data_IF_702348416318
#
_entry.id   IF_702348416318
#
_cell.length_a   1.000
_cell.length_b   1.000
_cell.length_c   1.000
_cell.angle_alpha   90.00
_cell.angle_beta   90.00
_cell.angle_gamma   90.00
#
_symmetry.space_group_name_H-M   'P 1'
#
loop_
_entity.id
_entity.type
_entity.pdbx_description
1 polymer ?
#
# COMPACT_ATOMS: atom_id res chain seq x y z
N UNK A 1 -24.39 1.36 2.77
CA UNK A 1 -23.56 1.00 4.14
C UNK A 1 -24.29 0.49 5.15
N UNK A 2 -24.23 0.16 5.94
CA UNK A 2 -24.91 -0.32 7.45
C UNK A 2 -23.79 0.34 8.73
N UNK A 3 -24.46 0.24 9.54
CA UNK A 3 -23.61 0.35 11.26
C UNK A 3 -23.20 -1.28 11.49
N UNK A 4 -22.49 -1.66 12.16
CA UNK A 4 -21.96 -3.01 13.00
C UNK A 4 -22.77 -3.55 14.05
N UNK A 5 -24.11 -1.95 14.18
CA UNK A 5 -24.95 -2.96 15.46
C UNK A 5 -26.27 -3.40 14.21
N UNK A 6 -26.54 -2.86 13.21
CA UNK A 6 -27.29 -3.05 11.77
C UNK A 6 -26.86 -4.36 11.33
N UNK A 7 -25.24 -4.77 11.05
CA UNK A 7 -24.78 -5.66 10.18
C UNK A 7 -24.79 -6.98 11.27
N UNK A 8 -24.58 -6.49 12.30
CA UNK A 8 -25.01 -7.83 13.37
C UNK A 8 -26.14 -8.41 13.75
N UNK A 9 -27.12 -7.16 13.68
CA UNK A 9 -28.95 -8.16 13.56
C UNK A 9 -29.55 -8.31 12.36
N UNK A 10 -28.71 -8.36 11.04
CA UNK A 10 -29.29 -8.14 9.98
C UNK A 10 -28.53 -8.92 8.97
N UNK A 11 -27.70 -10.27 9.42
CA UNK A 11 -26.65 -10.32 8.90
C UNK A 11 -26.78 -11.49 7.81
N UNK A 12 -27.91 -12.18 7.90
CA UNK A 12 -28.66 -12.82 6.85
C UNK A 12 -29.21 -12.29 5.51
N UNK A 13 -29.83 -10.47 5.69
CA UNK A 13 -30.09 -9.88 4.73
C UNK A 13 -28.55 -9.42 3.80
N UNK A 14 -27.77 -8.91 4.67
CA UNK A 14 -26.57 -8.83 4.23
C UNK A 14 -25.43 -9.61 2.98
N UNK A 15 -25.65 -10.91 4.13
CA UNK A 15 -25.70 -12.39 2.83
C UNK A 15 -26.39 -12.17 1.29
N UNK A 16 -27.64 -12.02 1.76
CA UNK A 16 -28.76 -12.02 0.34
C UNK A 16 -28.43 -10.90 -0.46
N UNK A 17 -27.72 -9.67 -0.06
CA UNK A 17 -27.34 -8.70 -0.65
C UNK A 17 -26.33 -9.12 -1.63
N UNK A 18 -25.05 -9.67 -0.80
CA UNK A 18 -24.04 -10.16 -1.58
C UNK A 18 -24.41 -11.44 -2.94
N UNK A 19 -25.49 -12.12 -2.64
CA UNK A 19 -25.59 -12.97 -3.31
C UNK A 19 -26.26 -12.34 -4.69
N UNK A 20 -26.67 -11.52 -4.71
CA UNK A 20 -27.59 -10.33 -5.61
C UNK A 20 -26.52 -9.44 -6.26
N UNK A 21 -24.76 -9.71 -5.49
CA UNK A 21 -23.98 -9.20 -6.42
C UNK A 21 -23.39 -7.61 -5.69
N UNK A 22 -24.39 -7.25 -4.30
CA UNK A 22 -23.42 -5.65 -4.24
C UNK A 22 -23.27 -6.04 -2.98
N UNK A 23 -21.97 -5.21 -2.67
CA UNK A 23 -21.04 -4.64 -1.89
C UNK A 23 -21.62 -3.84 -0.62
N UNK A 24 -21.52 -4.03 0.43
CA UNK A 24 -21.73 -3.70 1.65
C UNK A 24 -20.70 -3.34 2.31
N UNK A 25 -20.40 -2.21 2.58
CA UNK A 25 -19.91 -1.68 3.93
C UNK A 25 -20.25 -1.26 5.38
N UNK A 26 -19.40 -2.14 6.09
CA UNK A 26 -20.02 -2.16 7.74
C UNK A 26 -19.03 -0.98 8.61
N UNK A 27 -19.93 -0.23 8.85
CA UNK A 27 -19.17 1.00 10.12
C UNK A 27 -19.00 0.72 11.15
N UNK A 28 -18.29 1.07 12.12
CA UNK A 28 -17.83 1.36 13.59
C UNK A 28 -17.73 2.57 13.76
N UNK A 29 -18.64 3.74 13.79
CA UNK A 29 -18.80 5.08 14.06
C UNK A 29 -18.38 5.70 12.62
N UNK A 30 -17.43 6.98 12.12
CA UNK A 30 -17.09 7.06 11.30
C UNK A 30 -16.31 5.95 10.32
N UNK A 31 -15.66 5.06 10.66
CA UNK A 31 -14.73 4.38 9.97
C UNK A 31 -15.44 3.14 9.49
N UNK A 32 -15.22 2.51 8.43
CA UNK A 32 -15.15 1.13 7.60
C UNK A 32 -14.75 0.00 7.91
N UNK A 33 -15.45 -0.59 9.11
CA UNK A 33 -14.90 -1.62 9.66
C UNK A 33 -14.80 -2.85 8.79
N UNK A 34 -15.88 -3.10 8.32
CA UNK A 34 -15.86 -4.62 7.37
C UNK A 34 -16.21 -4.34 5.90
N UNK A 35 -15.86 -5.18 4.61
CA UNK A 35 -16.72 -5.23 3.61
C UNK A 35 -17.50 -6.32 3.30
N UNK A 36 -18.89 -6.79 2.99
CA UNK A 36 -19.01 -7.73 3.07
C UNK A 36 -19.45 -7.48 1.13
N UNK A 37 -18.75 -8.67 0.06
CA UNK A 37 -18.84 -8.42 -0.73
C UNK A 37 -19.22 -10.08 -1.59
N UNK A 38 -19.94 -10.13 -2.57
CA UNK A 38 -20.15 -11.70 -3.67
C UNK A 38 -19.07 -11.91 -3.87
N UNK A 39 -19.28 -13.15 -4.03
CA UNK A 39 -18.29 -14.51 -3.71
C UNK A 39 -17.32 -14.44 -5.25
N UNK A 40 -18.12 -13.70 -6.14
CA UNK A 40 -17.56 -13.21 -7.74
C UNK A 40 -16.53 -12.29 -7.27
N UNK A 41 -16.83 -11.39 -6.67
CA UNK A 41 -15.93 -10.20 -6.78
C UNK A 41 -14.53 -10.45 -6.37
N UNK A 42 -14.27 -9.60 -7.09
CA UNK A 42 -12.39 -9.83 -7.62
C UNK A 42 -11.92 -9.25 -6.24
N UNK A 43 -11.69 -10.31 -5.36
CA UNK A 43 -11.10 -10.28 -4.28
C UNK A 43 -9.31 -10.81 -4.36
N UNK A 44 -8.52 -9.94 -4.09
CA UNK A 44 -7.34 -10.42 -4.39
C UNK A 44 -7.08 -11.02 -2.70
N UNK A 45 -7.16 -12.24 -2.54
CA UNK A 45 -6.75 -13.07 -1.07
C UNK A 45 -6.13 -14.31 -0.86
N UNK A 46 -5.18 -14.22 -2.04
CA UNK A 46 -4.24 -15.14 -2.39
C UNK A 46 -2.79 -14.48 -1.73
N UNK A 47 -2.13 -14.69 -0.75
CA UNK A 47 -0.86 -14.26 0.14
C UNK A 47 0.28 -14.26 -1.23
N UNK A 48 0.52 -14.98 -2.07
CA UNK A 48 1.90 -15.42 -2.88
C UNK A 48 1.50 -14.28 -4.15
N UNK A 49 0.02 -14.32 -4.63
CA UNK A 49 -0.31 -13.53 -5.59
C UNK A 49 -0.15 -12.10 -5.49
N UNK A 50 -0.64 -11.58 -4.12
CA UNK A 50 -0.42 -10.04 -4.04
C UNK A 50 0.84 -9.87 -4.02
N UNK A 51 1.84 -10.80 -2.67
CA UNK A 51 3.50 -10.52 -2.81
C UNK A 51 4.05 -10.21 -4.27
N UNK A 52 3.60 -10.98 -5.34
CA UNK A 52 4.15 -11.03 -6.76
C UNK A 52 3.61 -10.11 -7.51
N UNK A 53 2.19 -9.70 -7.32
CA UNK A 53 1.72 -7.91 -7.86
C UNK A 53 2.67 -6.88 -7.10
N UNK A 54 2.53 -6.51 -6.23
CA UNK A 54 3.44 -5.74 -5.32
C UNK A 54 4.84 -5.59 -5.42
N UNK A 55 4.98 -6.90 -5.85
CA UNK A 55 7.04 -7.05 -6.53
C UNK A 55 7.02 -6.58 -7.97
N UNK A 56 6.07 -6.76 -8.71
CA UNK A 56 5.63 -6.56 -10.59
C UNK A 56 6.02 -4.75 -10.09
N UNK A 57 5.18 -4.02 -9.66
CA UNK A 57 4.99 -3.14 -9.52
C UNK A 57 6.14 -2.37 -8.72
N UNK A 58 6.18 -2.95 -7.84
CA UNK A 58 7.71 -2.14 -6.81
C UNK A 58 9.30 -2.25 -8.36
N UNK A 59 9.25 -3.00 -9.14
CA UNK A 59 9.95 -3.53 -9.96
C UNK A 59 9.77 -2.11 -11.25
N UNK A 60 8.13 -2.18 -11.75
CA UNK A 60 8.17 -1.20 -13.12
C UNK A 60 8.40 0.07 -12.04
N UNK A 61 8.34 0.19 -10.78
CA UNK A 61 7.86 1.89 -10.76
C UNK A 61 9.64 2.47 -10.64
N UNK A 62 10.65 1.09 -10.06
CA UNK A 62 11.97 1.11 -9.92
C UNK A 62 12.54 1.34 -11.38
N UNK A 63 11.96 1.23 -12.48
CA UNK A 63 12.59 0.86 -14.01
C UNK A 63 12.19 2.15 -14.39
N UNK A 64 11.08 2.56 -13.75
CA UNK A 64 10.61 4.26 -14.51
C UNK A 64 11.43 5.32 -13.51
N UNK A 65 11.52 5.41 -12.42
CA UNK A 65 12.43 6.01 -11.38
C UNK A 65 13.84 6.56 -12.10
N UNK A 66 14.45 4.94 -12.72
CA UNK A 66 15.83 4.88 -12.70
C UNK A 66 15.63 5.53 -14.57
N UNK A 67 14.62 4.86 -15.45
CA UNK A 67 14.57 5.77 -16.76
C UNK A 67 14.29 7.68 -16.87
N UNK A 68 13.77 7.69 -15.91
CA UNK A 68 13.74 9.01 -15.69
C UNK A 68 15.12 9.89 -15.93
N UNK A 69 15.92 9.13 -14.58
CA UNK A 69 17.36 9.88 -14.61
C UNK A 69 16.86 10.99 -13.08
N UNK A 70 15.90 10.95 -12.89
CA UNK A 70 15.80 12.42 -11.72
C UNK A 70 16.32 11.49 -10.41
N UNK A 71 16.34 10.77 -10.20
CA UNK A 71 16.70 10.28 -8.96
C UNK A 71 17.92 10.96 -8.35
N UNK A 72 18.82 11.31 -9.62
CA UNK A 72 19.90 11.62 -9.31
C UNK A 72 19.91 13.51 -8.39
N UNK A 73 18.92 13.79 -8.41
CA UNK A 73 18.53 15.32 -8.37
C UNK A 73 17.63 15.02 -6.82
N UNK A 74 17.33 13.99 -6.04
CA UNK A 74 16.41 13.43 -4.65
C UNK A 74 14.91 13.60 -5.52
N UNK A 75 14.75 13.49 -6.50
CA UNK A 75 13.19 13.80 -7.54
C UNK A 75 12.71 12.25 -7.59
N UNK A 76 11.58 11.56 -7.52
CA UNK A 76 11.59 10.49 -8.16
C UNK A 76 10.40 10.61 -9.15
N UNK A 77 10.24 11.39 -9.66
CA UNK A 77 9.31 12.05 -10.73
C UNK A 77 8.06 10.70 -11.30
N UNK A 78 7.05 10.69 -12.03
CA UNK A 78 6.22 9.66 -12.42
C UNK A 78 6.61 8.24 -11.46
N UNK A 79 7.47 8.01 -11.04
CA UNK A 79 7.69 6.57 -11.40
C UNK A 79 7.53 6.63 -9.14
N UNK A 80 7.80 7.74 -8.89
CA UNK A 80 7.35 7.74 -7.02
C UNK A 80 5.98 7.94 -7.21
N UNK A 81 5.06 8.30 -8.02
CA UNK A 81 3.30 8.27 -8.03
C UNK A 81 2.78 6.70 -7.69
N UNK A 82 3.39 6.35 -8.45
CA UNK A 82 2.78 4.69 -8.25
C UNK A 82 3.12 3.71 -7.04
N UNK A 83 4.27 4.17 -7.18
CA UNK A 83 5.36 3.40 -6.00
C UNK A 83 4.62 4.17 -4.79
N UNK A 84 4.36 5.67 -4.37
CA UNK A 84 3.51 6.25 -3.26
C UNK A 84 2.42 5.67 -3.22
N UNK A 85 1.54 5.70 -4.38
CA UNK A 85 -0.20 4.62 -4.05
C UNK A 85 0.02 3.40 -3.85
N UNK A 86 1.05 2.85 -4.13
CA UNK A 86 1.12 1.20 -3.39
C UNK A 86 1.36 1.37 -2.14
N UNK A 87 2.35 2.52 -1.31
CA UNK A 87 2.76 2.40 -0.25
C UNK A 87 1.24 2.68 0.61
N UNK A 88 0.68 3.72 -0.11
CA UNK A 88 -0.26 4.52 0.96
C UNK A 88 -1.36 3.29 1.08
N UNK A 89 -1.73 2.75 -0.10
CA UNK A 89 -2.56 1.28 0.16
C UNK A 89 -2.53 0.45 1.27
N UNK A 90 -1.07 -0.25 0.67
CA UNK A 90 -0.38 -1.18 1.92
C UNK A 90 -0.29 -0.89 3.16
N UNK A 91 -0.44 0.54 3.28
CA UNK A 91 -0.36 1.22 5.11
C UNK A 91 -1.35 1.08 5.68
N UNK A 92 -2.23 1.29 4.89
CA UNK A 92 -3.65 1.43 5.33
C UNK A 92 -4.10 -0.21 5.44
N UNK A 93 -3.71 -1.17 4.78
CA UNK A 93 -4.03 -2.69 4.71
C UNK A 93 -3.22 -3.54 5.70
N UNK A 94 -1.84 -3.76 5.61
CA UNK A 94 -1.22 -4.55 7.03
C UNK A 94 0.40 -3.79 6.80
N UNK A 95 0.86 -3.48 7.90
CA UNK A 95 2.28 -2.75 8.31
C UNK A 95 3.05 -3.24 7.68
N UNK A 96 3.42 -4.91 7.61
CA UNK A 96 4.29 -5.76 7.30
C UNK A 96 3.90 -5.36 5.45
N UNK A 97 2.62 -5.50 4.96
CA UNK A 97 2.84 -5.46 3.53
C UNK A 97 3.36 -4.19 2.94
N UNK A 98 3.32 -3.37 4.10
CA UNK A 98 4.08 -1.79 3.81
C UNK A 98 5.39 -2.18 3.88
N UNK A 99 6.21 -2.55 4.94
CA UNK A 99 7.37 -3.02 4.78
C UNK A 99 8.07 -3.37 3.68
N UNK A 100 7.35 -4.72 3.56
CA UNK A 100 7.66 -5.26 2.33
C UNK A 100 7.69 -4.73 1.04
N UNK A 101 6.65 -4.04 0.72
CA UNK A 101 6.71 -2.99 -0.77
C UNK A 101 7.70 -2.22 -0.92
N UNK A 102 7.98 -1.27 0.28
CA UNK A 102 9.22 -0.57 0.66
C UNK A 102 10.44 -1.02 0.15
N UNK A 103 10.52 -2.37 0.80
CA UNK A 103 12.21 -3.07 1.01
C UNK A 103 11.97 -4.12 -0.63
N UNK A 104 11.05 -4.23 -0.88
CA UNK A 104 11.11 -4.63 -2.01
C UNK A 104 11.74 -3.89 -3.29
N UNK A 105 10.79 -2.38 -3.59
CA UNK A 105 11.38 -1.38 -3.54
C UNK A 105 12.85 -0.42 -3.95
N UNK A 106 13.27 -0.83 -2.86
CA UNK A 106 14.47 -0.29 -2.55
C UNK A 106 15.14 -1.40 -3.19
N UNK A 107 15.30 -2.90 -2.94
CA UNK A 107 15.82 -3.71 -3.60
C UNK A 107 15.88 -3.69 -5.28
N UNK A 108 14.75 -3.36 -6.35
CA UNK A 108 14.99 -3.37 -7.08
C UNK A 108 15.50 -2.05 -8.05
N UNK A 109 15.30 -1.04 -7.10
CA UNK A 109 16.17 0.87 -7.17
C UNK A 109 17.51 0.56 -7.25
N UNK A 110 18.53 -0.50 -6.59
CA UNK A 110 19.55 -0.51 -6.42
C UNK A 110 20.02 -1.42 -7.85
N UNK A 111 19.02 -2.23 -7.80
CA UNK A 111 19.63 -3.54 -8.72
C UNK A 111 19.39 -3.27 -10.34
N UNK A 112 18.53 -1.88 -10.73
CA UNK A 112 18.30 -0.72 -11.87
C UNK A 112 19.17 -0.26 -12.46
N UNK A 113 19.86 0.69 -10.96
CA UNK A 113 20.33 1.40 -10.92
C UNK A 113 21.86 1.21 -11.18
N UNK A 114 22.01 -0.29 -10.22
CA UNK A 114 23.37 -0.60 -10.03
C UNK A 114 24.32 -0.10 -9.47
N UNK A 115 23.41 0.87 -8.58
CA UNK A 115 24.17 1.85 -7.03
C UNK A 115 23.82 1.31 -5.93
N UNK A 116 24.94 1.62 -4.84
CA UNK A 116 23.88 1.07 -3.67
C UNK A 116 23.39 2.70 -3.07
N UNK A 117 22.17 2.13 -2.74
CA UNK A 117 21.33 3.95 -2.10
C UNK A 117 20.53 3.16 -1.20
N UNK A 118 21.64 4.69 -0.23
CA UNK A 118 20.62 4.05 1.36
C UNK A 118 19.11 4.43 1.57
N UNK A 119 18.44 3.50 2.11
CA UNK A 119 17.14 3.32 2.89
C UNK A 119 16.29 5.01 2.66
N UNK A 120 17.04 5.65 3.98
CA UNK A 120 17.02 6.92 4.12
C UNK A 120 16.77 7.73 2.57
N UNK A 121 17.56 7.60 1.83
CA UNK A 121 17.42 8.81 0.79
C UNK A 121 16.12 8.12 -0.35
N UNK A 122 15.90 6.62 -0.72
CA UNK A 122 14.86 6.18 -1.21
C UNK A 122 13.28 6.87 -0.44
N UNK A 123 13.27 6.95 0.70
CA UNK A 123 12.08 6.83 2.15
C UNK A 123 12.00 8.68 1.41
N UNK A 124 13.06 9.59 1.05
CA UNK A 124 12.93 11.25 1.12
C UNK A 124 12.89 11.39 -0.33
N UNK A 125 13.39 10.33 -1.30
CA UNK A 125 12.47 10.95 -2.52
C UNK A 125 11.07 10.35 -2.86
N UNK A 126 10.46 9.38 -2.20
CA UNK A 126 9.11 9.19 -2.39
C UNK A 126 8.26 9.47 -1.20
N UNK A 127 8.86 10.52 -0.42
CA UNK A 127 7.60 11.31 0.63
C UNK A 127 6.89 12.42 -0.26
N UNK A 128 7.34 13.22 -1.36
CA UNK A 128 6.44 14.04 -2.07
C UNK A 128 5.30 13.42 -2.95
N UNK A 129 5.53 12.19 -3.28
CA UNK A 129 4.39 11.43 -3.49
C UNK A 129 3.69 10.67 -3.05
N UNK A 130 3.63 10.42 -1.62
CA UNK A 130 2.44 10.33 -0.44
C UNK A 130 1.66 11.57 -0.17
N UNK A 131 2.00 12.78 -0.16
CA UNK A 131 1.38 14.33 -0.07
C UNK A 131 0.68 13.89 -0.83
N UNK A 132 -0.22 13.50 -1.74
CA UNK A 132 -1.09 13.58 -2.62
C UNK A 132 -2.47 12.57 -2.14
N UNK A 133 -2.11 11.76 -1.03
CA UNK A 133 -3.21 10.89 -0.90
C UNK A 133 -3.43 10.82 0.76
N UNK A 134 -2.45 11.18 1.31
CA UNK A 134 -1.63 10.86 2.95
C UNK A 134 -1.63 11.78 4.04
N UNK A 135 -2.09 12.40 5.03
CA UNK A 135 -1.89 13.24 5.92
C UNK A 135 -0.41 13.25 6.15
N UNK A 136 0.09 14.76 6.90
CA UNK A 136 1.26 14.67 6.89
C UNK A 136 1.95 13.85 8.55
N UNK A 137 0.83 13.68 9.41
CA UNK A 137 0.66 13.15 10.10
C UNK A 137 1.00 11.03 9.74
N UNK A 138 0.13 11.18 9.25
CA UNK A 138 0.17 9.69 8.48
C UNK A 138 1.84 9.05 8.10
N UNK A 139 2.45 9.95 7.17
CA UNK A 139 3.72 10.11 6.43
C UNK A 139 4.71 10.22 7.38
N UNK A 140 4.51 10.79 8.76
CA UNK A 140 5.81 10.72 10.07
C UNK A 140 5.64 9.42 10.49
N UNK A 141 4.11 8.88 10.53
CA UNK A 141 4.26 7.29 10.93
C UNK A 141 4.54 6.41 10.48
N UNK A 142 4.26 6.22 9.37
CA UNK A 142 4.84 5.32 8.14
C UNK A 142 6.82 5.52 8.16
N UNK A 143 7.14 6.40 8.05
CA UNK A 143 8.37 6.99 8.20
C UNK A 143 9.27 6.16 9.71
N UNK A 144 9.01 6.38 10.71
CA UNK A 144 8.83 5.74 12.01
C UNK A 144 8.91 4.14 12.12
N UNK A 145 7.96 3.51 11.33
CA UNK A 145 7.39 1.99 11.34
C UNK A 145 8.64 1.68 10.05
N UNK A 146 9.18 2.23 9.06
CA UNK A 146 10.04 1.68 8.80
C UNK A 146 11.77 1.75 9.18
N UNK A 147 11.59 2.86 10.07
CA UNK A 147 13.07 2.90 10.67
C UNK A 147 13.37 1.87 11.86
N UNK A 148 11.82 1.39 12.60
CA UNK A 148 11.75 0.35 13.56
C UNK A 148 11.82 -0.98 12.90
N UNK A 149 11.55 -1.08 12.22
CA UNK A 149 11.54 -2.27 10.92
C UNK A 149 13.29 -2.65 10.81
N UNK A 150 13.73 -1.83 10.31
CA UNK A 150 15.40 -1.91 10.03
C UNK A 150 16.50 -2.74 11.32
N UNK A 151 15.98 -2.15 12.50
CA UNK A 151 16.36 -1.96 14.09
C UNK A 151 16.54 -4.02 14.19
N UNK A 152 15.02 -3.92 13.93
CA UNK A 152 14.78 -5.70 14.05
C UNK A 152 15.39 -6.66 13.10
N UNK A 153 15.55 -5.91 12.12
CA UNK A 153 16.42 -7.03 11.12
C UNK A 153 18.00 -7.06 10.83
N UNK A 154 18.84 -5.97 12.16
CA UNK A 154 20.79 -6.24 12.54
C UNK A 154 20.74 -7.25 13.44
#
# INVERSE_FOLDING_TARGET
>A
MRSATDARNGLNALLADAQEGLNTHVMKGSQIAAHIVPANAAILDDERLMADMIAALAAAAAAAVTASGDWREGHFGPGAENMGRLLTWTWRTDAKLFEKAFSDFHVELQQQSGQAIEFSAVWEGLRPALTLGVEGGEITEMGIALARSRENQA
#
